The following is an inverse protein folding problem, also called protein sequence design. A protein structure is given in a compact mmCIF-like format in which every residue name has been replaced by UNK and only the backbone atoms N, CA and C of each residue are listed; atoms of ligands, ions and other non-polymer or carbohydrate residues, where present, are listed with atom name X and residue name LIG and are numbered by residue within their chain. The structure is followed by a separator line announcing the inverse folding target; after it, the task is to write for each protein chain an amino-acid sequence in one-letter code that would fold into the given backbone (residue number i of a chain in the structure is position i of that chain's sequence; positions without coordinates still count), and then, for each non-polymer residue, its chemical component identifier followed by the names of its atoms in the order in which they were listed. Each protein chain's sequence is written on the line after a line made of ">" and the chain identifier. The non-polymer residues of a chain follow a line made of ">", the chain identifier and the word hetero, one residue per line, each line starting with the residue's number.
data_IF_885920448772
#
_entry.id   IF_885920448772
#
_cell.length_a   1.000
_cell.length_b   1.000
_cell.length_c   1.000
_cell.angle_alpha   90.00
_cell.angle_beta   90.00
_cell.angle_gamma   90.00
#
_symmetry.space_group_name_H-M   'P 1'
#
loop_
_entity.id
_entity.type
_entity.pdbx_description
1 polymer ?
#
# COMPACT_ATOMS: atom_id res chain seq x y z
N UNK A 1 28.19 -9.19 20.28
CA UNK A 1 27.36 -8.80 18.89
C UNK A 1 25.25 -8.54 19.01
N UNK A 2 24.82 -7.62 19.11
CA UNK A 2 24.04 -7.20 19.37
C UNK A 2 23.11 -7.92 17.83
N UNK A 3 22.01 -8.45 17.86
CA UNK A 3 21.82 -9.13 16.91
C UNK A 3 21.51 -8.22 15.59
N UNK A 4 21.78 -8.83 14.65
CA UNK A 4 21.34 -8.13 13.27
C UNK A 4 20.23 -7.46 13.26
N UNK A 5 19.73 -6.56 13.75
CA UNK A 5 18.44 -5.48 13.00
C UNK A 5 17.73 -5.57 12.00
N UNK A 6 17.28 -6.96 11.63
CA UNK A 6 16.45 -6.93 10.39
C UNK A 6 15.65 -5.85 9.86
N UNK A 7 16.49 -5.37 8.82
CA UNK A 7 15.59 -4.03 8.20
C UNK A 7 14.29 -3.84 7.94
N UNK A 8 13.59 -3.15 8.29
CA UNK A 8 12.54 -3.03 8.15
C UNK A 8 12.11 -2.02 7.06
N UNK A 9 11.19 -2.51 5.89
CA UNK A 9 10.82 -1.73 5.32
C UNK A 9 9.37 -1.38 4.74
N UNK A 10 8.69 -0.34 4.55
CA UNK A 10 7.38 0.46 4.64
C UNK A 10 7.17 1.04 3.06
N UNK A 11 6.10 0.22 2.46
CA UNK A 11 5.78 0.62 1.04
C UNK A 11 4.88 1.36 0.90
N UNK A 12 4.74 2.46 0.84
CA UNK A 12 3.51 3.26 0.65
C UNK A 12 3.24 3.51 -0.78
N UNK A 13 2.20 3.24 -0.88
CA UNK A 13 1.08 3.11 -2.12
C UNK A 13 0.27 3.75 -2.35
N UNK A 14 -0.28 4.51 -1.50
CA UNK A 14 -1.32 5.59 -1.10
C UNK A 14 -0.98 6.79 -0.18
N UNK A 15 -1.82 7.35 0.84
CA UNK A 15 -0.94 8.58 1.26
C UNK A 15 0.20 8.89 1.42
N UNK A 16 1.01 7.48 1.81
CA UNK A 16 2.21 7.93 2.32
C UNK A 16 3.11 8.34 1.23
N UNK A 17 2.79 8.34 0.31
CA UNK A 17 3.81 8.89 -1.46
C UNK A 17 4.10 9.97 -1.15
N UNK A 18 2.96 10.78 -0.63
CA UNK A 18 2.93 12.23 -0.72
C UNK A 18 2.81 12.85 0.19
N UNK A 19 2.59 12.26 1.90
CA UNK A 19 2.81 12.81 2.95
C UNK A 19 2.60 11.03 4.16
N UNK A 20 4.21 11.39 4.19
CA UNK A 20 4.97 9.62 4.87
C UNK A 20 3.94 9.95 6.80
N UNK A 21 4.01 10.94 6.72
CA UNK A 21 3.44 11.36 8.10
C UNK A 21 4.67 11.60 8.72
N UNK A 22 5.22 12.56 10.19
CA UNK A 22 6.21 12.53 10.61
C UNK A 22 7.06 11.48 11.52
N UNK A 23 6.31 10.56 12.14
CA UNK A 23 6.61 9.57 12.51
C UNK A 23 6.81 8.23 12.07
N UNK A 24 7.32 8.02 10.65
CA UNK A 24 7.77 7.72 9.72
C UNK A 24 9.33 7.25 9.51
N UNK A 25 9.77 8.58 10.16
CA UNK A 25 11.10 8.50 10.39
C UNK A 25 12.21 7.75 9.16
N UNK A 26 12.00 7.95 7.92
CA UNK A 26 12.93 7.22 7.02
C UNK A 26 14.05 7.40 6.89
N UNK A 27 15.19 6.68 6.87
CA UNK A 27 16.61 6.39 6.62
C UNK A 27 16.69 6.79 4.90
N UNK A 28 16.02 6.04 3.99
CA UNK A 28 15.97 6.31 2.58
C UNK A 28 14.73 6.14 1.88
N UNK A 29 14.57 7.08 0.86
CA UNK A 29 12.92 6.45 0.32
C UNK A 29 13.36 6.72 -1.21
N UNK A 30 12.88 5.70 -1.78
CA UNK A 30 13.27 4.59 -3.14
C UNK A 30 12.16 4.72 -3.52
N UNK A 31 11.39 5.22 -5.10
CA UNK A 31 10.42 4.96 -6.06
C UNK A 31 10.75 3.52 -6.50
N UNK A 32 9.50 2.85 -6.53
CA UNK A 32 9.69 1.44 -6.83
C UNK A 32 8.42 0.78 -7.02
N UNK A 33 8.23 -0.18 -7.23
CA UNK A 33 7.07 -1.15 -7.25
C UNK A 33 6.79 -2.43 -7.57
N UNK A 34 5.40 -2.93 -6.80
CA UNK A 34 5.17 -4.25 -6.38
C UNK A 34 4.51 -4.78 -7.44
N UNK A 35 5.48 -6.49 -7.51
CA UNK A 35 4.78 -6.96 -9.04
C UNK A 35 3.48 -7.77 -8.21
N UNK A 36 2.05 -8.25 -9.11
CA UNK A 36 1.14 -9.38 -9.07
C UNK A 36 -0.11 -8.77 -7.73
N UNK A 37 0.32 -7.43 -7.71
CA UNK A 37 -1.21 -6.64 -6.97
C UNK A 37 -1.85 -5.28 -7.64
N UNK A 38 -2.82 -5.05 -8.06
CA UNK A 38 -3.39 -3.92 -8.33
C UNK A 38 -3.94 -3.25 -7.08
N UNK A 39 -3.92 -1.74 -7.49
CA UNK A 39 -4.14 -0.28 -6.23
C UNK A 39 -5.26 -0.31 -7.13
N UNK A 40 -6.40 -0.02 -6.08
CA UNK A 40 -8.16 0.37 -6.60
C UNK A 40 -8.51 1.28 -4.81
N UNK A 41 -9.28 2.44 -5.60
CA UNK A 41 -10.06 3.04 -4.62
C UNK A 41 -11.18 2.03 -3.89
N UNK A 42 -11.05 0.56 -3.79
CA UNK A 42 -12.06 -0.01 -2.78
C UNK A 42 -12.37 -0.07 -1.35
N UNK A 43 -11.22 0.72 -0.74
CA UNK A 43 -11.45 0.75 0.86
C UNK A 43 -12.34 1.68 1.05
N UNK A 44 -13.30 1.66 2.33
CA UNK A 44 -14.36 2.20 3.09
C UNK A 44 -13.38 3.63 3.67
N UNK A 45 -14.02 4.62 3.35
CA UNK A 45 -13.28 5.62 4.45
C UNK A 45 -14.34 6.41 4.76
N UNK A 46 -14.56 6.59 6.30
CA UNK A 46 -15.54 7.58 7.24
C UNK A 46 -15.35 8.77 7.78
N UNK A 47 -13.69 8.43 7.78
CA UNK A 47 -13.06 9.17 8.94
C UNK A 47 -12.08 10.35 8.18
N UNK A 48 -11.42 9.79 7.62
CA UNK A 48 -10.37 10.96 6.45
C UNK A 48 -11.27 11.23 5.30
N UNK A 49 -11.41 10.71 4.36
CA UNK A 49 -12.24 11.05 3.34
C UNK A 49 -13.39 10.95 2.79
N UNK A 50 -14.50 10.44 4.07
CA UNK A 50 -16.09 10.91 3.98
C UNK A 50 -16.42 11.00 5.32
N UNK A 51 -17.50 10.08 5.40
CA UNK A 51 -18.07 10.43 6.61
C UNK A 51 -19.09 8.91 7.20
N UNK A 52 -19.38 8.37 8.01
CA UNK A 52 -19.99 7.64 8.28
C UNK A 52 -21.81 7.35 7.80
N UNK A 53 -22.30 9.08 7.25
CA UNK A 53 -23.37 8.67 6.31
C UNK A 53 -22.95 8.52 4.63
N UNK A 54 -22.29 9.13 4.29
CA UNK A 54 -21.51 9.17 3.23
C UNK A 54 -19.96 8.93 3.23
N UNK A 55 -19.83 7.79 3.15
CA UNK A 55 -18.52 7.24 3.50
C UNK A 55 -17.63 7.58 2.21
N UNK A 56 -16.75 7.45 1.95
CA UNK A 56 -15.81 7.55 0.44
C UNK A 56 -15.11 6.70 0.51
N UNK A 57 -13.82 6.63 -0.68
CA UNK A 57 -13.33 5.30 -1.14
C UNK A 57 -11.73 6.11 -1.09
N UNK A 58 -10.97 4.84 -0.39
CA UNK A 58 -9.14 5.04 -0.50
C UNK A 58 -8.73 3.92 -1.10
N UNK A 59 -7.69 3.73 -1.80
CA UNK A 59 -6.96 2.87 -2.37
C UNK A 59 -6.55 1.80 -1.32
N UNK A 60 -6.44 0.71 -1.68
CA UNK A 60 -6.07 -0.46 -1.46
C UNK A 60 -5.54 -1.08 -1.96
N UNK A 61 -4.35 -2.34 -1.63
CA UNK A 61 -3.54 -3.34 -2.20
C UNK A 61 -4.77 -4.66 -2.20
N UNK A 62 -4.51 -5.29 -3.60
CA UNK A 62 -5.18 -6.09 -3.55
C UNK A 62 -4.61 -7.64 -4.48
N UNK A 63 -4.15 -8.60 -4.02
CA UNK A 63 -3.81 -9.21 -5.04
C UNK A 63 -4.40 -9.38 -6.26
N UNK A 64 -3.15 -9.69 -7.02
CA UNK A 64 -3.97 -9.99 -8.62
C UNK A 64 -5.11 -11.11 -8.72
N UNK A 65 -4.75 -12.41 -7.86
CA UNK A 65 -5.81 -13.19 -8.33
C UNK A 65 -6.95 -13.38 -8.07
N UNK A 66 -6.42 -12.47 -6.32
CA UNK A 66 -7.97 -12.50 -5.70
C UNK A 66 -9.34 -11.47 -6.49
N UNK A 67 -8.40 -10.50 -6.88
CA UNK A 67 -9.13 -9.49 -7.84
C UNK A 67 -9.98 -9.57 -9.24
N UNK A 68 -9.02 -10.98 -9.65
CA UNK A 68 -9.51 -11.60 -10.90
C UNK A 68 -10.34 -12.92 -10.25
N UNK A 69 -10.33 -13.23 -9.32
CA UNK A 69 -11.69 -14.00 -8.66
C UNK A 69 -12.99 -13.41 -8.23
N UNK A 70 -12.80 -12.02 -8.14
CA UNK A 70 -14.86 -11.89 -7.63
C UNK A 70 -15.53 -11.64 -9.01
N UNK A 71 -15.87 -12.50 -8.16
CA UNK A 71 -17.57 -12.52 -9.86
C UNK A 71 -18.55 -11.14 -9.59
N UNK A 72 -18.08 -10.86 -10.93
CA UNK A 72 -18.85 -9.63 -10.91
C UNK A 72 -19.05 -9.32 -12.78
N UNK A 73 -20.18 -8.73 -12.80
CA UNK A 73 -20.76 -8.02 -14.17
C UNK A 73 -19.33 -6.98 -14.33
N UNK A 74 -18.10 -6.95 -15.33
CA UNK A 74 -17.17 -5.50 -15.56
C UNK A 74 -16.41 -5.79 -14.85
N UNK A 75 -15.49 -6.45 -14.86
CA UNK A 75 -14.35 -6.10 -15.10
C UNK A 75 -14.55 -5.90 -16.81
N UNK A 76 -14.62 -4.57 -16.88
CA UNK A 76 -14.29 -4.21 -18.23
C UNK A 76 -13.04 -4.81 -18.96
N UNK A 77 -12.75 -5.58 -20.29
CA UNK A 77 -11.82 -5.82 -20.96
C UNK A 77 -10.95 -4.53 -20.74
N UNK A 78 -11.12 -3.31 -20.85
CA UNK A 78 -10.44 -1.77 -20.30
C UNK A 78 -9.51 -1.60 -19.03
N UNK A 79 -10.68 -2.28 -18.17
CA UNK A 79 -9.26 -2.95 -16.54
C UNK A 79 -9.03 -4.36 -16.52
N UNK A 80 -9.28 -4.80 -17.19
CA UNK A 80 -8.25 -6.76 -17.76
C UNK A 80 -6.92 -5.99 -17.45
N UNK A 81 -6.28 -6.59 -17.21
CA UNK A 81 -4.36 -6.41 -17.50
C UNK A 81 -4.05 -7.66 -18.74
N UNK A 82 -3.40 -7.45 -19.79
CA UNK A 82 -2.93 -7.83 -20.81
C UNK A 82 -2.52 -9.77 -20.52
N UNK A 83 -3.09 -10.45 -20.88
CA UNK A 83 -2.83 -11.93 -20.67
C UNK A 83 -1.35 -11.97 -20.79
N UNK A 84 -0.56 -12.74 -19.44
CA UNK A 84 0.69 -12.51 -19.81
C UNK A 84 1.41 -11.22 -19.23
N UNK A 85 1.09 -10.07 -18.74
CA UNK A 85 1.41 -8.91 -18.29
C UNK A 85 1.09 -9.15 -16.60
N UNK A 86 2.41 -9.49 -15.77
CA UNK A 86 1.99 -9.29 -14.65
C UNK A 86 2.12 -7.63 -13.98
N UNK A 87 0.85 -7.46 -13.39
CA UNK A 87 0.53 -6.06 -12.96
C UNK A 87 1.56 -5.58 -12.02
N UNK A 88 1.82 -4.05 -12.24
CA UNK A 88 2.59 -3.62 -11.07
C UNK A 88 2.10 -2.03 -10.52
N UNK A 89 2.51 -2.03 -9.15
CA UNK A 89 1.94 -1.01 -8.83
C UNK A 89 3.12 -0.35 -7.93
N UNK A 90 3.00 0.91 -8.71
CA UNK A 90 4.20 2.34 -8.46
C UNK A 90 3.86 2.59 -7.16
N UNK A 91 5.06 2.78 -6.01
CA UNK A 91 4.76 3.66 -4.62
C UNK A 91 6.18 3.87 -4.57
N UNK A 92 6.37 4.26 -2.90
CA UNK A 92 7.80 4.89 -2.62
C UNK A 92 8.01 3.83 -1.05
N UNK A 93 9.61 2.90 -1.59
CA UNK A 93 9.94 2.31 -0.12
C UNK A 93 10.60 3.19 0.56
N UNK A 94 10.54 2.85 1.68
CA UNK A 94 10.79 3.96 3.37
C UNK A 94 11.42 2.72 4.16
N UNK A 95 13.13 2.93 4.17
CA UNK A 95 13.45 2.23 4.92
C UNK A 95 13.68 2.61 5.78
N UNK A 96 13.27 1.99 7.00
CA UNK A 96 12.99 2.64 8.30
C UNK A 96 14.60 2.36 9.32
N UNK A 97 14.83 3.34 9.96
CA UNK A 97 16.20 3.34 10.94
C UNK A 97 15.78 1.86 11.96
N UNK A 98 16.19 0.99 11.69
CA UNK A 98 15.96 0.06 12.65
C UNK A 98 16.10 -0.02 14.47
N UNK A 99 16.67 0.92 14.71
CA UNK A 99 16.36 1.42 16.48
C UNK A 99 15.15 2.23 16.68
N UNK A 100 14.24 2.43 15.31
CA UNK A 100 12.95 3.06 15.51
C UNK A 100 11.76 2.30 14.86
N UNK A 101 12.07 1.10 14.57
CA UNK A 101 11.07 -0.09 13.24
C UNK A 101 10.06 -0.60 14.73
N UNK A 102 9.84 -0.74 15.80
CA UNK A 102 9.27 -0.95 16.24
C UNK A 102 8.16 0.41 16.68
N UNK A 103 8.67 1.33 16.85
CA UNK A 103 7.95 2.65 16.95
C UNK A 103 6.85 2.81 15.53
N UNK A 104 7.50 2.95 15.08
CA UNK A 104 6.69 2.79 13.16
C UNK A 104 5.83 1.50 13.28
N UNK A 105 5.95 0.90 13.78
CA UNK A 105 4.77 -0.56 13.43
C UNK A 105 3.88 -0.31 14.06
N UNK A 106 3.88 0.30 15.65
CA UNK A 106 2.76 0.55 16.56
C UNK A 106 2.33 2.10 16.14
N UNK A 107 2.94 2.64 15.25
CA UNK A 107 1.92 4.05 14.72
C UNK A 107 0.76 3.89 13.81
N UNK A 108 2.04 2.67 12.49
CA UNK A 108 1.11 1.85 11.24
C UNK A 108 0.18 0.85 12.22
N UNK A 109 0.15 0.50 13.43
CA UNK A 109 -1.00 -0.21 13.71
C UNK A 109 -0.62 -1.97 13.14
N UNK A 110 0.63 -2.06 13.06
CA UNK A 110 0.79 -3.88 13.04
C UNK A 110 1.01 -4.66 14.05
#
# INVERSE_FOLDING_TARGET
>A
MAPDKRRYIVFGYGSLIYNPGADLYPITSTPGYLKGYVRRFAQRSEDHRGTPEAPGRVVTLIRKQDWDALDGPRISDSQAHPAGVVPVVWGMAYTIDPERAEEVKAYLGD
#
